data_IF_739124708340
#
_entry.id   IF_739124708340
#
_cell.length_a   1.000
_cell.length_b   1.000
_cell.length_c   1.000
_cell.angle_alpha   90.00
_cell.angle_beta   90.00
_cell.angle_gamma   90.00
#
_symmetry.space_group_name_H-M   'P 1'
#
loop_
_entity.id
_entity.type
_entity.pdbx_description
1 polymer ?
#
# COMPACT_ATOMS: atom_id res chain seq x y z
N UNK A 1 12.19 17.65 7.24
CA UNK A 1 12.48 17.51 6.04
C UNK A 1 12.22 18.43 5.64
N UNK A 2 13.17 18.89 4.16
CA UNK A 2 12.44 19.46 3.06
C UNK A 2 11.02 19.02 2.91
N UNK A 3 11.04 17.69 2.31
CA UNK A 3 9.60 16.90 2.00
C UNK A 3 8.46 17.47 2.86
N UNK A 4 8.60 17.58 4.27
CA UNK A 4 7.28 18.11 5.41
C UNK A 4 7.50 19.53 5.14
N UNK A 5 8.10 20.29 4.73
CA UNK A 5 8.18 22.01 4.80
C UNK A 5 7.39 22.12 3.33
N UNK A 6 7.51 21.46 2.08
CA UNK A 6 7.36 21.63 0.83
C UNK A 6 5.38 21.18 1.08
N UNK A 7 5.77 19.95 0.75
CA UNK A 7 3.77 18.80 1.17
C UNK A 7 3.55 18.58 1.97
N UNK A 8 3.94 19.30 3.48
CA UNK A 8 3.10 19.09 4.74
C UNK A 8 3.24 17.84 5.29
N UNK A 9 3.88 16.98 5.10
CA UNK A 9 4.13 15.41 5.62
C UNK A 9 4.26 14.61 4.68
N UNK A 10 4.22 12.98 4.90
CA UNK A 10 4.15 11.72 4.49
C UNK A 10 3.26 11.16 4.50
N UNK A 11 2.43 11.60 5.40
CA UNK A 11 0.80 11.00 5.14
C UNK A 11 -0.20 11.95 4.39
N UNK A 12 -1.04 11.71 3.73
CA UNK A 12 -2.09 12.57 3.30
C UNK A 12 -3.62 11.91 3.50
N UNK A 13 -4.45 12.95 3.41
CA UNK A 13 -5.67 12.24 2.97
C UNK A 13 -6.84 13.65 2.50
N UNK A 14 -7.67 12.89 1.72
CA UNK A 14 -9.13 14.03 1.72
C UNK A 14 -10.18 13.08 0.56
N UNK A 15 -10.95 13.53 0.99
CA UNK A 15 -12.16 13.14 0.36
C UNK A 15 -12.08 13.51 -0.80
N UNK A 16 -13.18 12.42 -2.22
CA UNK A 16 -13.69 13.33 -3.46
C UNK A 16 -14.66 12.28 -3.81
N UNK A 17 -15.39 12.53 -4.21
CA UNK A 17 -16.76 11.95 -4.14
C UNK A 17 -17.42 10.78 -3.38
N UNK A 18 -16.80 10.92 -2.03
CA UNK A 18 -17.49 9.92 -1.51
C UNK A 18 -16.78 8.82 -1.47
N UNK A 19 -15.38 9.28 -1.74
CA UNK A 19 -14.05 8.14 -1.69
C UNK A 19 -13.24 8.81 -1.12
N UNK A 20 -12.89 7.75 0.20
CA UNK A 20 -11.47 8.45 0.82
C UNK A 20 -9.90 8.24 0.52
N UNK A 21 -9.38 8.91 0.28
CA UNK A 21 -7.77 8.70 -0.31
C UNK A 21 -7.04 8.68 1.37
N UNK A 22 -6.05 7.64 1.11
CA UNK A 22 -4.68 8.17 2.43
C UNK A 22 -3.60 7.62 1.49
N UNK A 23 -2.82 8.09 1.59
CA UNK A 23 -1.58 8.45 1.01
C UNK A 23 -0.43 7.78 2.79
N UNK A 24 -0.11 6.90 2.44
CA UNK A 24 1.53 7.02 3.69
C UNK A 24 2.42 6.19 3.34
N UNK A 25 3.57 6.30 4.27
CA UNK A 25 4.81 5.68 3.46
C UNK A 25 5.39 4.62 3.61
N UNK A 26 5.48 3.94 2.43
CA UNK A 26 5.83 2.33 2.68
C UNK A 26 7.40 2.11 2.46
N UNK A 27 7.98 3.17 2.22
CA UNK A 27 9.65 3.09 1.41
C UNK A 27 10.26 2.60 3.06
N UNK A 28 11.90 2.42 2.49
CA UNK A 28 12.67 1.74 3.77
C UNK A 28 13.20 2.80 4.38
N UNK A 29 13.20 2.69 5.61
CA UNK A 29 13.47 3.87 7.17
C UNK A 29 14.80 3.67 6.61
N UNK A 30 15.83 2.85 6.47
CA UNK A 30 17.39 2.75 6.06
C UNK A 30 17.35 2.57 4.76
N UNK A 31 18.56 3.40 3.93
CA UNK A 31 19.03 3.12 2.77
C UNK A 31 19.20 1.48 2.08
N UNK A 32 19.07 1.19 1.75
CA UNK A 32 18.86 -0.38 1.07
C UNK A 32 18.36 -1.47 1.77
N UNK A 33 17.56 -1.34 2.37
CA UNK A 33 16.50 -2.21 3.21
C UNK A 33 15.18 -2.41 2.48
N UNK A 34 14.82 -3.14 2.80
CA UNK A 34 12.77 -2.73 2.74
C UNK A 34 12.34 -2.16 3.31
N UNK A 35 11.05 -2.01 2.52
CA UNK A 35 9.97 -0.91 2.84
C UNK A 35 9.55 -1.49 4.33
N UNK A 36 8.91 -0.52 4.97
CA UNK A 36 8.53 -0.69 6.57
C UNK A 36 7.36 0.50 5.96
N UNK A 37 6.03 0.27 6.79
CA UNK A 37 5.16 0.78 7.27
C UNK A 37 5.01 0.67 8.87
N UNK A 38 5.59 2.06 9.31
CA UNK A 38 5.56 2.38 10.98
C UNK A 38 4.19 2.30 11.57
N UNK A 39 4.07 1.45 12.77
CA UNK A 39 2.93 1.67 13.32
C UNK A 39 1.83 2.25 13.70
N UNK A 40 2.29 3.57 13.89
CA UNK A 40 1.68 4.67 13.81
C UNK A 40 1.00 5.01 12.62
N UNK A 41 1.44 4.79 11.04
CA UNK A 41 0.70 4.79 9.98
C UNK A 41 -0.23 3.94 10.12
N UNK A 42 0.07 2.85 10.41
CA UNK A 42 -0.91 1.79 10.24
C UNK A 42 -2.65 2.04 11.60
N UNK A 43 -2.14 2.63 12.69
CA UNK A 43 -2.99 2.57 13.42
C UNK A 43 -3.92 4.49 12.73
N UNK A 44 -3.32 4.93 12.31
CA UNK A 44 -3.33 6.70 11.55
C UNK A 44 -4.24 6.10 10.50
N UNK A 45 -4.05 5.90 9.79
CA UNK A 45 -5.20 4.63 8.64
C UNK A 45 -6.79 4.68 8.96
N UNK A 46 -6.34 3.10 10.36
CA UNK A 46 -7.52 2.32 10.21
C UNK A 46 -8.57 3.55 10.98
N UNK A 47 -7.57 4.98 12.11
CA UNK A 47 -8.62 5.78 12.86
C UNK A 47 -9.59 6.68 11.74
N UNK A 48 -8.62 6.80 10.84
CA UNK A 48 -9.63 7.79 9.74
C UNK A 48 -10.05 7.22 8.74
N UNK A 49 -10.03 5.61 8.38
CA UNK A 49 -11.13 4.97 7.92
C UNK A 49 -12.63 4.37 9.01
N UNK A 50 -12.46 4.64 9.93
CA UNK A 50 -13.36 4.20 11.14
C UNK A 50 -13.78 5.75 11.43
N UNK A 51 -13.65 6.85 11.43
CA UNK A 51 -14.30 8.08 11.23
C UNK A 51 -15.08 8.05 9.96
N UNK A 52 -14.48 7.58 9.05
CA UNK A 52 -15.10 7.85 7.49
C UNK A 52 -16.22 7.11 7.28
N UNK A 53 -15.83 5.23 7.97
CA UNK A 53 -17.30 4.50 7.99
C UNK A 53 -16.22 3.49 7.43
N UNK A 54 -17.16 2.42 8.00
CA UNK A 54 -16.30 1.06 7.28
C UNK A 54 -16.73 0.24 5.98
N UNK A 55 -17.80 0.62 5.90
CA UNK A 55 -18.47 0.41 4.33
C UNK A 55 -18.38 1.27 3.01
N UNK A 56 -17.74 2.70 3.40
CA UNK A 56 -17.47 3.82 2.33
C UNK A 56 -16.08 3.28 1.62
N UNK A 57 -16.05 3.60 0.48
CA UNK A 57 -14.90 3.41 -0.75
C UNK A 57 -13.96 3.88 0.19
N UNK A 58 -12.65 3.22 -0.07
CA UNK A 58 -11.10 3.72 0.23
C UNK A 58 -10.38 3.21 -0.88
N UNK A 59 -9.62 4.51 -1.54
CA UNK A 59 -8.38 4.13 -2.09
C UNK A 59 -7.07 4.32 -0.98
N UNK A 60 -6.24 3.17 -1.37
CA UNK A 60 -4.74 3.59 -0.70
C UNK A 60 -4.17 3.99 -1.39
N UNK A 61 -2.71 5.00 -1.12
CA UNK A 61 -1.70 5.29 -2.03
C UNK A 61 -0.37 5.21 -1.42
N UNK A 62 0.43 4.58 -1.57
CA UNK A 62 1.89 3.94 -1.25
C UNK A 62 3.07 4.03 -2.19
N UNK A 63 3.97 3.93 -2.49
CA UNK A 63 4.96 3.89 -2.83
C UNK A 63 5.63 2.49 -3.13
N UNK A 64 5.85 1.91 -2.56
CA UNK A 64 6.25 0.37 -2.60
C UNK A 64 5.11 -0.35 -2.30
N UNK A 65 5.38 -1.76 -3.10
CA UNK A 65 4.07 -2.65 -3.02
C UNK A 65 3.75 -3.56 -2.02
N UNK A 66 2.62 -3.48 -1.35
CA UNK A 66 3.01 -4.34 -0.20
C UNK A 66 3.09 -6.08 -0.65
N UNK A 67 4.36 -6.80 -0.86
CA UNK A 67 4.49 -7.83 -1.07
C UNK A 67 5.91 -8.34 -0.20
N UNK A 68 5.85 -9.45 -0.34
CA UNK A 68 7.16 -10.49 0.30
C UNK A 68 8.18 -10.02 -0.19
N UNK A 69 9.34 -9.37 0.34
CA UNK A 69 10.48 -9.00 -0.58
C UNK A 69 10.34 -7.63 -0.65
N UNK A 70 9.53 -6.24 -0.41
CA UNK A 70 9.61 -5.70 -0.90
C UNK A 70 9.23 -4.32 0.29
N UNK A 71 8.34 -5.11 0.91
CA UNK A 71 7.82 -4.31 2.46
C UNK A 71 7.71 -5.36 3.67
N UNK A 72 8.42 -5.47 4.52
CA UNK A 72 8.59 -6.39 5.68
C UNK A 72 7.51 -6.72 6.67
N UNK A 73 6.82 -5.96 6.75
CA UNK A 73 5.27 -5.81 7.45
C UNK A 73 4.54 -6.21 6.68
N UNK A 74 3.86 -6.32 5.02
CA UNK A 74 2.92 -5.94 4.94
C UNK A 74 1.64 -6.72 4.68
N UNK A 75 2.15 -7.50 5.87
CA UNK A 75 0.90 -8.45 6.17
C UNK A 75 0.36 -7.80 7.17
N UNK A 76 0.75 -7.09 8.38
CA UNK A 76 0.25 -6.30 9.23
C UNK A 76 -0.64 -5.19 8.26
N UNK A 77 0.20 -4.48 7.34
CA UNK A 77 -0.75 -3.45 6.55
C UNK A 77 -2.31 -4.24 6.23
N UNK A 78 -1.75 -5.28 5.31
CA UNK A 78 -2.86 -6.02 4.71
C UNK A 78 -4.50 -6.42 5.69
N UNK A 79 -4.13 -7.00 7.19
CA UNK A 79 -4.76 -7.23 7.62
C UNK A 79 -5.67 -5.96 8.47
N UNK A 80 -4.82 -5.03 9.17
CA UNK A 80 -5.33 -4.00 9.40
C UNK A 80 -6.54 -3.25 8.57
N UNK A 81 -6.15 -3.47 7.72
CA UNK A 81 -7.17 -2.67 6.48
C UNK A 81 -8.26 -3.40 6.03
N UNK A 82 -8.35 -5.21 5.71
CA UNK A 82 -9.30 -5.83 5.81
C UNK A 82 -10.53 -5.83 6.53
N UNK A 83 -10.89 -5.12 7.08
CA UNK A 83 -12.28 -5.24 7.54
C UNK A 83 -12.52 -3.87 6.54
N UNK A 84 -11.81 -3.31 6.14
CA UNK A 84 -12.81 -1.79 5.54
C UNK A 84 -12.69 -1.82 3.61
N UNK A 85 -13.60 -1.06 3.39
CA UNK A 85 -13.90 -1.33 2.35
C UNK A 85 -13.11 -0.82 0.72
N UNK A 86 -11.76 -1.30 0.78
CA UNK A 86 -10.56 -1.02 0.26
C UNK A 86 -10.96 -0.89 -1.08
N UNK A 87 -11.21 -0.36 -2.64
CA UNK A 87 -11.03 -0.24 -3.89
C UNK A 87 -9.98 -0.87 -4.40
N UNK A 88 -9.04 0.13 -4.10
CA UNK A 88 -7.61 -0.28 -4.32
C UNK A 88 -6.95 0.69 -3.74
N UNK A 89 -5.41 -0.55 -3.96
CA UNK A 89 -3.94 0.05 -3.80
C UNK A 89 -3.32 0.87 -5.04
N UNK A 90 -3.24 2.37 -4.73
CA UNK A 90 -2.02 2.61 -6.35
C UNK A 90 -0.72 2.83 -5.32
N UNK A 91 0.26 1.79 -6.41
CA UNK A 91 1.47 1.96 -5.90
C UNK A 91 2.37 2.62 -7.47
N UNK A 92 3.83 2.65 -7.38
CA UNK A 92 4.97 2.24 -7.89
C UNK A 92 5.97 1.65 -7.59
N UNK A 93 7.35 2.24 -7.60
CA UNK A 93 8.21 1.64 -7.17
C UNK A 93 9.01 0.59 -8.52
N UNK A 94 8.25 -0.31 -9.18
CA UNK A 94 8.89 -0.89 -10.27
C UNK A 94 9.14 -0.28 -11.66
N UNK A 95 8.19 0.88 -11.86
CA UNK A 95 8.25 1.68 -12.95
C UNK A 95 7.69 1.01 -14.05
N UNK A 96 6.74 0.21 -13.75
CA UNK A 96 5.82 -0.32 -14.77
C UNK A 96 4.17 -0.27 -14.24
N UNK A 97 3.71 -0.85 -15.40
CA UNK A 97 1.84 -1.06 -15.05
C UNK A 97 1.96 -2.71 -14.48
N UNK A 98 1.37 -2.82 -13.63
CA UNK A 98 1.25 -3.81 -12.96
C UNK A 98 -0.27 -4.49 -12.24
N UNK A 99 -1.45 -5.18 -12.75
CA UNK A 99 -2.51 -5.37 -11.77
C UNK A 99 -1.84 -6.65 -10.21
N UNK A 100 -2.23 -6.14 -9.58
CA UNK A 100 -1.82 -6.75 -7.85
C UNK A 100 -3.12 -7.37 -7.34
N UNK A 101 -3.02 -8.30 -6.44
CA UNK A 101 -3.67 -8.59 -5.50
C UNK A 101 -3.05 -8.62 -4.05
N UNK A 102 -3.47 -7.94 -2.85
CA UNK A 102 -2.65 -8.36 -1.39
C UNK A 102 -3.72 -8.62 -0.80
N UNK A 103 -3.57 -10.12 -0.75
CA UNK A 103 -4.70 -11.19 -0.52
C UNK A 103 -5.97 -11.15 -0.42
N UNK A 104 -6.42 -11.22 -2.12
CA UNK A 104 -7.41 -10.51 -2.51
C UNK A 104 -7.52 -9.04 -2.70
N UNK A 105 -7.25 -8.52 -1.59
CA UNK A 105 -7.11 -6.53 -2.36
C UNK A 105 -6.48 -6.53 -3.31
N UNK A 106 -7.53 -4.86 -3.90
CA UNK A 106 -7.16 -4.90 -5.59
C UNK A 106 -5.67 -3.77 -5.45
N UNK A 107 -4.96 -3.69 -5.86
CA UNK A 107 -3.44 -2.72 -6.17
C UNK A 107 -3.02 -2.87 -7.69
N UNK A 108 -2.87 -1.90 -7.63
CA UNK A 108 -1.92 -1.56 -9.06
C UNK A 108 -0.75 -1.03 -8.85
N UNK A 109 0.39 -1.00 -9.52
CA UNK A 109 1.56 -0.18 -9.68
C UNK A 109 2.07 0.42 -10.91
N UNK A 110 1.35 1.87 -11.35
CA UNK A 110 2.40 2.64 -12.22
C UNK A 110 3.33 2.73 -12.55
N UNK A 111 3.62 2.41 -13.93
CA UNK A 111 4.92 3.10 -14.64
C UNK A 111 5.44 4.43 -14.20
N UNK A 112 6.70 4.45 -14.54
CA UNK A 112 7.54 6.04 -13.96
C UNK A 112 7.09 6.90 -15.18
N UNK A 113 7.33 8.15 -14.47
CA UNK A 113 6.87 9.36 -15.41
C UNK A 113 8.25 9.38 -16.65
N UNK A 114 9.62 8.46 -16.15
CA UNK A 114 10.91 8.54 -16.83
C UNK A 114 10.52 7.73 -18.17
N UNK A 115 11.55 8.11 -18.70
CA UNK A 115 11.27 7.69 -20.61
C UNK A 115 11.18 5.79 -20.45
N UNK A 116 10.30 5.73 -21.32
CA UNK A 116 10.61 3.78 -21.18
C UNK A 116 11.61 3.70 -22.79
N UNK A 117 11.85 2.59 -22.83
CA UNK A 117 12.59 1.75 -24.04
C UNK A 117 12.33 2.30 -25.02
N UNK A 118 11.27 3.20 -25.75
CA UNK A 118 11.06 3.87 -26.81
C UNK A 118 11.73 5.20 -26.72
N UNK A 119 11.95 5.85 -25.56
CA UNK A 119 12.17 7.26 -25.11
C UNK A 119 11.15 8.15 -25.02
N UNK A 120 10.27 7.69 -24.20
CA UNK A 120 8.90 8.60 -24.17
C UNK A 120 8.16 8.48 -22.37
N UNK A 121 8.37 9.57 -21.99
CA UNK A 121 7.75 9.73 -20.51
C UNK A 121 6.13 9.76 -20.84
N UNK A 122 5.49 9.16 -19.49
CA UNK A 122 4.41 9.72 -19.11
C UNK A 122 3.98 9.00 -18.10
N UNK A 123 2.51 9.33 -17.32
CA UNK A 123 1.68 9.42 -16.57
C UNK A 123 0.44 7.99 -16.36
N UNK A 124 0.14 7.98 -15.37
CA UNK A 124 -1.05 7.52 -15.68
C UNK A 124 -2.04 8.37 -14.75
N UNK A 125 -3.47 7.85 -15.53
CA UNK A 125 -4.53 8.98 -15.30
C UNK A 125 -5.80 7.77 -14.62
N UNK A 126 -6.69 8.47 -13.86
CA UNK A 126 -7.72 7.65 -13.08
C UNK A 126 -8.65 8.29 -12.92
N UNK A 127 -9.74 7.72 -14.04
CA UNK A 127 -11.36 8.31 -14.13
C UNK A 127 -12.41 7.65 -13.11
N UNK A 128 -12.67 8.34 -12.08
CA UNK A 128 -13.49 7.85 -11.43
C UNK A 128 -14.68 8.10 -11.45
N UNK A 129 -15.56 7.38 -11.56
CA UNK A 129 -17.13 7.45 -12.28
C UNK A 129 -17.73 7.00 -10.92
N UNK A 130 -19.28 6.64 -11.44
CA UNK A 130 -19.83 6.69 -10.04
C UNK A 130 -19.90 5.33 -9.62
N UNK A 131 -18.79 4.19 -10.46
CA UNK A 131 -19.35 2.94 -10.13
C UNK A 131 -17.73 2.11 -10.59
N UNK A 132 -17.33 2.93 -11.18
CA UNK A 132 -15.76 2.42 -11.57
C UNK A 132 -14.82 3.24 -11.76
N UNK A 133 -13.33 2.50 -11.46
CA UNK A 133 -12.09 3.19 -11.16
C UNK A 133 -11.41 3.12 -12.85
N UNK A 134 -11.44 3.69 -14.04
CA UNK A 134 -10.47 3.11 -14.87
C UNK A 134 -9.19 4.03 -15.02
N UNK A 135 -8.59 3.18 -15.51
CA UNK A 135 -6.81 3.42 -15.09
C UNK A 135 -6.57 3.16 -16.68
N UNK A 136 -5.75 4.09 -17.10
CA UNK A 136 -4.86 4.96 -18.26
C UNK A 136 -3.62 5.06 -18.49
N UNK A 137 -3.21 5.10 -19.39
CA UNK A 137 -1.62 5.34 -19.41
C UNK A 137 -1.25 6.55 -20.32
N UNK A 138 -0.64 7.41 -19.69
CA UNK A 138 -0.88 8.61 -21.76
C UNK A 138 1.10 8.74 -21.20
N UNK A 139 1.13 8.33 -22.48
CA UNK A 139 2.57 8.65 -22.84
C UNK A 139 2.49 10.63 -23.86
N UNK A 140 3.40 10.85 -23.72
CA UNK A 140 3.61 12.50 -24.27
C UNK A 140 3.62 11.97 -25.47
N UNK A 141 2.65 12.78 -26.32
CA UNK A 141 2.51 12.63 -27.95
C UNK A 141 1.51 11.35 -28.08
N UNK A 142 0.66 10.62 -27.08
CA UNK A 142 -0.21 9.93 -27.49
C UNK A 142 -1.42 9.71 -27.34
N UNK A 143 -2.78 8.89 -27.44
CA UNK A 143 -3.89 9.78 -27.03
C UNK A 143 -3.44 8.38 -25.86
N UNK A 144 -4.51 8.68 -24.77
CA UNK A 144 -4.65 7.94 -23.11
C UNK A 144 -4.71 6.44 -24.11
N UNK A 145 -4.06 5.26 -22.96
CA UNK A 145 -4.69 4.14 -23.24
C UNK A 145 -5.18 3.52 -21.99
N UNK A 146 -6.84 3.26 -22.22
CA UNK A 146 -6.98 2.11 -21.16
C UNK A 146 -6.37 0.75 -20.66
N UNK A 147 -5.88 -0.01 -19.33
CA UNK A 147 -5.31 -0.43 -19.49
C UNK A 147 -5.75 -1.43 -17.90
N UNK A 148 -6.47 -0.86 -17.22
CA UNK A 148 -7.56 -1.38 -15.75
C UNK A 148 -8.28 -0.83 -15.68
N UNK A 149 -9.30 -1.17 -14.99
CA UNK A 149 -10.50 -1.18 -14.19
C UNK A 149 -11.09 -1.67 -13.37
N UNK A 150 -11.57 -0.92 -12.20
CA UNK A 150 -12.03 -1.44 -10.87
C UNK A 150 -13.18 -1.25 -10.65
N UNK A 151 -14.03 -1.69 -9.95
CA UNK A 151 -15.33 -1.73 -9.46
C UNK A 151 -15.64 -0.77 -8.34
N UNK A 152 -16.36 -0.13 -8.24
CA UNK A 152 -16.40 0.62 -6.73
C UNK A 152 -17.76 0.00 -6.25
N UNK A 153 -18.33 -1.01 -6.76
CA UNK A 153 -19.71 -1.41 -6.23
C UNK A 153 -19.56 -3.14 -5.81
N UNK A 154 -18.69 -3.42 -6.41
CA UNK A 154 -18.24 -5.35 -6.10
C UNK A 154 -17.34 -5.44 -5.58
N UNK A 155 -17.68 -6.43 -4.34
CA UNK A 155 -16.77 -6.81 -3.59
C UNK A 155 -15.28 -7.43 -4.14
N UNK A 156 -14.48 -7.24 -3.82
CA UNK A 156 -13.13 -7.99 -4.39
C UNK A 156 -12.89 -9.32 -3.46
N UNK A 157 -12.92 -8.92 -1.88
CA UNK A 157 -12.51 -10.07 -1.24
C UNK A 157 -13.33 -9.81 0.35
N UNK A 158 -13.43 -11.04 0.85
CA UNK A 158 -14.25 -10.91 2.27
C UNK A 158 -13.35 -10.39 3.46
N UNK A 159 -13.97 -9.35 3.73
CA UNK A 159 -13.85 -7.98 4.73
C UNK A 159 -13.78 -9.12 6.09
N UNK A 160 -14.88 -10.16 6.36
CA UNK A 160 -14.70 -10.66 7.64
C UNK A 160 -13.66 -11.98 7.76
N UNK A 161 -13.36 -12.44 6.29
CA UNK A 161 -12.28 -13.03 6.36
C UNK A 161 -11.10 -13.29 6.85
N UNK A 162 -10.38 -14.18 7.07
CA UNK A 162 -8.70 -14.39 7.36
C UNK A 162 -7.53 -14.10 6.34
N UNK A 163 -6.97 -13.51 6.19
CA UNK A 163 -5.63 -13.00 5.42
C UNK A 163 -5.18 -14.47 5.01
N UNK A 164 -5.39 -15.12 3.96
CA UNK A 164 -4.43 -16.36 3.18
C UNK A 164 -2.92 -16.48 3.41
N UNK A 165 -2.74 -15.22 3.20
CA UNK A 165 -0.90 -15.58 3.35
C UNK A 165 -0.46 -14.58 4.40
N UNK A 166 1.01 -15.34 4.82
CA UNK A 166 1.48 -14.58 6.17
C UNK A 166 2.85 -14.87 6.15
N UNK A 167 4.03 -14.61 6.20
CA UNK A 167 4.90 -15.30 6.52
C UNK A 167 5.57 -16.30 7.12
N UNK A 168 6.16 -17.32 6.74
CA UNK A 168 6.52 -18.36 7.41
C UNK A 168 7.17 -18.17 8.76
N UNK A 169 6.48 -18.34 9.94
CA UNK A 169 7.23 -18.44 11.09
C UNK A 169 7.43 -19.29 11.75
N UNK A 170 7.76 -20.25 11.40
CA UNK A 170 7.67 -21.95 11.61
C UNK A 170 8.72 -22.25 12.34
N UNK A 171 10.01 -20.96 12.50
CA UNK A 171 11.09 -20.77 13.00
C UNK A 171 10.84 -20.54 14.21
N UNK A 172 9.99 -20.34 14.61
CA UNK A 172 9.72 -20.02 16.44
C UNK A 172 9.21 -21.04 16.98
N UNK A 173 8.73 -22.19 16.53
CA UNK A 173 8.65 -23.21 17.04
C UNK A 173 9.95 -24.23 17.37
N UNK A 174 11.29 -23.85 16.75
CA UNK A 174 12.30 -24.70 16.36
C UNK A 174 13.27 -24.35 17.74
N UNK A 175 12.40 -23.39 18.45
CA UNK A 175 13.09 -23.40 20.04
C UNK A 175 11.87 -22.78 21.30
N UNK A 176 11.53 -24.26 21.28
CA UNK A 176 9.95 -24.08 22.73
C UNK A 176 10.22 -23.71 23.87
N UNK A 177 11.48 -24.04 24.43
CA UNK A 177 12.00 -23.04 25.53
C UNK A 177 12.41 -21.37 25.57
N UNK A 178 12.72 -21.02 24.42
CA UNK A 178 12.58 -19.48 24.52
C UNK A 178 11.01 -19.24 25.12
N UNK A 179 11.32 -18.10 26.08
CA UNK A 179 9.54 -17.23 26.41
C UNK A 179 10.22 -16.01 25.80
N UNK A 180 9.14 -15.29 25.53
CA UNK A 180 8.93 -14.24 25.36
C UNK A 180 9.46 -13.71 26.83
N UNK A 181 10.22 -12.27 27.24
CA UNK A 181 10.59 -11.76 28.45
C UNK A 181 9.62 -10.46 28.51
N UNK A 182 9.83 -9.62 27.33
CA UNK A 182 9.22 -8.20 27.04
C UNK A 182 9.44 -7.88 25.70
N UNK A 183 8.33 -7.11 25.12
CA UNK A 183 8.22 -7.07 23.33
C UNK A 183 8.51 -5.28 23.86
N UNK A 184 9.20 -4.45 22.82
CA UNK A 184 9.12 -3.25 22.66
C UNK A 184 8.97 -2.97 21.02
N UNK A 185 7.93 -2.33 20.88
CA UNK A 185 7.79 -1.58 19.54
C UNK A 185 8.83 -0.42 19.09
N UNK A 186 9.69 -0.62 17.98
CA UNK A 186 10.18 0.70 17.86
C UNK A 186 10.10 0.94 16.67
N UNK A 187 8.99 0.86 15.74
CA UNK A 187 8.57 1.75 15.22
C UNK A 187 9.12 1.63 13.75
N UNK A 188 10.56 0.76 13.79
CA UNK A 188 11.55 0.68 12.72
C UNK A 188 11.73 -0.97 12.59
N UNK A 189 12.86 -1.41 11.66
CA UNK A 189 13.15 -2.53 11.52
C UNK A 189 14.34 -2.72 12.15
N UNK A 190 14.44 -3.61 12.80
CA UNK A 190 16.70 -3.15 13.54
C UNK A 190 17.08 -4.33 12.74
N UNK A 191 18.14 -3.83 12.04
CA UNK A 191 18.63 -4.75 10.83
C UNK A 191 20.28 -4.85 11.74
N UNK A 192 20.36 -4.66 13.02
CA UNK A 192 21.85 -5.69 13.23
C UNK A 192 21.61 -6.59 14.83
N UNK A 193 22.29 -7.34 14.97
CA UNK A 193 22.28 -8.13 15.89
C UNK A 193 22.25 -7.65 17.29
N UNK A 194 21.61 -7.69 18.59
CA UNK A 194 21.95 -7.18 19.36
C UNK A 194 23.14 -7.20 20.25
N UNK A 195 23.54 -6.39 20.60
CA UNK A 195 24.36 -6.98 21.47
C UNK A 195 24.30 -7.35 22.93
N UNK A 196 25.04 -8.51 23.28
CA UNK A 196 24.89 -9.35 24.34
C UNK A 196 26.28 -8.72 25.57
#
# INVERSE_FOLDING_TARGET
TAFGEIFGGERFEFEHKGILFLGFNSGPLMRMAYGHVVPQDIRWMTEEMDKFGKDKPVILVTHYPLLDGDVDNWYEVTDAVRPYNIRLFIGGHYHRNRDLRYDGIPGILMRSNLRDKEGKPGYGIYDITKDSILVYTQRIGEPKKQWAAFSLTQPYYDRNGKAEKYPDFSVNTEYPNVKEQWVMQTGAGIYCSPAV
#
